data_IF_122853138758
#
_entry.id   IF_122853138758
#
_cell.length_a   1.000
_cell.length_b   1.000
_cell.length_c   1.000
_cell.angle_alpha   90.00
_cell.angle_beta   90.00
_cell.angle_gamma   90.00
#
_symmetry.space_group_name_H-M   'P 1'
#
loop_
_entity.id
_entity.type
_entity.pdbx_description
1 polymer ?
#
# COMPACT_ATOMS: atom_id res chain seq x y z
N UNK A 1 15.98 6.98 1.91
CA UNK A 1 16.10 5.63 1.40
C UNK A 1 14.81 6.23 0.54
N UNK A 2 13.44 6.87 0.61
CA UNK A 2 12.46 6.94 -0.11
C UNK A 2 12.54 6.83 -1.75
N UNK A 3 13.29 8.17 -1.98
CA UNK A 3 13.93 8.63 -3.34
C UNK A 3 14.63 7.42 -4.08
N UNK A 4 15.40 6.26 -3.56
CA UNK A 4 16.22 5.34 -3.75
C UNK A 4 15.60 4.25 -4.61
N UNK A 5 14.39 3.87 -3.64
CA UNK A 5 13.52 2.96 -3.97
C UNK A 5 12.42 3.36 -5.27
N UNK A 6 12.01 4.19 -5.51
CA UNK A 6 11.51 5.15 -6.42
C UNK A 6 12.38 5.75 -7.74
N UNK A 7 12.80 5.34 -7.70
CA UNK A 7 14.10 5.22 -8.49
C UNK A 7 13.86 3.94 -9.32
N UNK A 8 14.81 2.91 -8.52
CA UNK A 8 14.53 1.49 -8.94
C UNK A 8 13.10 1.10 -9.56
N UNK A 9 11.71 1.91 -8.36
CA UNK A 9 10.67 1.22 -9.32
C UNK A 9 10.62 1.53 -10.71
N UNK A 10 11.23 3.04 -10.56
CA UNK A 10 10.13 3.71 -11.86
C UNK A 10 11.67 3.52 -13.34
N UNK A 11 12.66 2.55 -12.94
CA UNK A 11 13.70 2.38 -14.14
C UNK A 11 13.35 0.88 -14.48
N UNK A 12 12.62 0.08 -13.35
CA UNK A 12 11.57 -0.97 -13.86
C UNK A 12 10.73 -1.09 -14.86
N UNK A 13 9.73 0.01 -14.73
CA UNK A 13 8.33 0.44 -15.08
C UNK A 13 9.10 0.81 -16.76
N UNK A 14 9.75 1.45 -16.55
CA UNK A 14 10.47 1.97 -17.84
C UNK A 14 10.88 0.79 -19.03
N UNK A 15 11.95 -0.06 -17.99
CA UNK A 15 12.32 -0.61 -18.68
C UNK A 15 11.19 -2.34 -19.73
N UNK A 16 9.79 -2.12 -18.73
CA UNK A 16 8.94 -2.97 -19.22
C UNK A 16 9.57 -4.46 -19.60
N UNK A 17 10.42 -5.16 -18.52
CA UNK A 17 10.69 -6.14 -18.94
C UNK A 17 10.85 -7.23 -17.89
N UNK A 18 9.92 -7.03 -16.92
CA UNK A 18 9.71 -7.60 -15.61
C UNK A 18 8.21 -7.07 -14.98
N UNK A 19 7.83 -8.48 -14.65
CA UNK A 19 6.09 -7.72 -13.82
C UNK A 19 6.46 -6.99 -12.35
N UNK A 20 5.91 -5.77 -12.08
CA UNK A 20 5.66 -4.87 -11.08
C UNK A 20 5.26 -6.02 -9.95
N UNK A 21 6.10 -5.72 -8.93
CA UNK A 21 5.50 -5.84 -7.46
C UNK A 21 4.68 -4.70 -6.65
N UNK A 22 3.59 -4.92 -6.16
CA UNK A 22 2.94 -3.28 -5.05
C UNK A 22 4.23 -2.60 -4.41
N UNK A 23 4.09 -1.64 -4.53
CA UNK A 23 4.57 -0.65 -3.62
C UNK A 23 4.21 -0.46 -2.27
N UNK A 24 4.91 -1.64 -1.63
CA UNK A 24 4.48 -1.32 -0.23
C UNK A 24 5.13 -0.79 0.82
N UNK A 25 4.18 0.22 1.77
CA UNK A 25 5.44 1.35 2.13
C UNK A 25 3.97 1.07 3.88
N UNK A 26 5.05 0.14 4.75
CA UNK A 26 5.02 0.38 5.84
C UNK A 26 5.59 1.65 6.90
N UNK A 27 4.07 2.04 7.47
CA UNK A 27 4.53 3.17 8.42
C UNK A 27 5.13 4.30 7.85
N UNK A 28 4.28 5.12 7.16
CA UNK A 28 5.08 6.48 6.23
C UNK A 28 6.03 7.19 7.41
N UNK A 29 5.31 7.79 8.75
CA UNK A 29 5.66 8.31 9.39
C UNK A 29 6.81 7.54 10.37
N UNK A 30 7.61 6.81 9.95
CA UNK A 30 8.63 5.96 10.81
C UNK A 30 9.45 7.58 11.36
N UNK A 31 9.89 7.08 12.78
CA UNK A 31 10.52 8.56 13.68
C UNK A 31 9.61 9.38 14.34
N UNK A 32 8.53 9.27 14.10
CA UNK A 32 7.79 10.84 14.68
C UNK A 32 8.07 11.66 13.53
N UNK A 33 8.05 12.04 12.50
CA UNK A 33 8.10 13.34 11.87
C UNK A 33 7.10 14.28 12.11
N UNK A 34 7.86 15.25 11.95
CA UNK A 34 6.64 16.54 12.37
C UNK A 34 5.72 16.47 10.90
N UNK A 35 4.63 16.89 11.25
CA UNK A 35 3.44 16.20 10.46
C UNK A 35 3.38 17.20 8.71
N UNK A 36 3.99 18.18 8.88
CA UNK A 36 4.53 18.45 7.69
C UNK A 36 5.48 17.82 6.97
N UNK A 37 6.34 17.11 7.24
CA UNK A 37 7.02 15.67 6.64
C UNK A 37 6.49 14.84 5.94
N UNK A 38 5.65 14.34 6.68
CA UNK A 38 4.86 13.14 6.82
C UNK A 38 3.75 13.06 5.06
N UNK A 39 2.93 14.65 5.00
CA UNK A 39 2.22 14.84 3.75
C UNK A 39 3.91 14.99 2.45
N UNK A 40 4.40 15.66 2.74
CA UNK A 40 5.35 15.44 2.07
C UNK A 40 5.77 14.13 1.40
N UNK A 41 6.00 13.18 2.12
CA UNK A 41 5.93 11.90 2.31
C UNK A 41 5.02 10.97 1.75
N UNK A 42 4.01 11.14 1.65
CA UNK A 42 2.58 10.67 1.02
C UNK A 42 2.45 11.18 -0.17
N UNK A 43 2.50 12.75 -0.45
CA UNK A 43 2.52 13.21 -2.11
C UNK A 43 3.58 12.96 -2.59
N UNK A 44 4.73 12.84 -2.19
CA UNK A 44 6.31 12.41 -3.09
C UNK A 44 5.68 11.04 -3.30
N UNK A 45 5.76 9.86 -2.99
CA UNK A 45 4.51 8.72 -2.85
C UNK A 45 3.87 8.69 -3.97
N UNK A 46 2.40 9.43 -4.07
CA UNK A 46 1.71 9.24 -4.95
C UNK A 46 2.04 9.72 -6.63
N UNK A 47 2.89 11.19 -6.48
CA UNK A 47 3.31 11.81 -7.74
C UNK A 47 4.09 10.76 -8.12
N UNK A 48 5.40 10.02 -7.72
CA UNK A 48 6.52 9.15 -7.90
C UNK A 48 5.81 8.04 -8.10
N UNK A 49 5.44 7.00 -7.59
CA UNK A 49 4.47 5.53 -7.94
C UNK A 49 4.34 5.30 -9.48
N UNK A 50 4.50 4.41 -10.15
CA UNK A 50 3.91 4.38 -11.51
C UNK A 50 2.31 4.36 -11.47
N UNK A 51 1.33 4.79 -12.17
CA UNK A 51 0.38 4.61 -12.29
C UNK A 51 -0.42 3.09 -12.25
N UNK A 52 0.13 2.56 -13.26
CA UNK A 52 0.09 1.31 -13.82
C UNK A 52 0.23 0.08 -12.11
N UNK A 53 0.80 0.70 -11.26
CA UNK A 53 1.53 0.33 -10.26
C UNK A 53 0.44 0.41 -8.68
N UNK A 54 0.49 -0.52 -8.30
CA UNK A 54 -0.60 -1.35 -6.60
C UNK A 54 0.38 -0.49 -5.78
N UNK A 55 -0.49 0.62 -4.91
CA UNK A 55 0.41 0.72 -3.77
C UNK A 55 -0.19 0.21 -2.57
N UNK A 56 0.38 -0.08 -1.48
CA UNK A 56 0.47 -0.53 -0.14
C UNK A 56 0.74 0.16 0.77
N UNK A 57 -0.05 1.18 1.82
CA UNK A 57 0.30 2.36 2.49
C UNK A 57 -0.30 1.61 4.06
N UNK A 58 0.75 1.11 4.93
CA UNK A 58 0.59 0.75 6.01
C UNK A 58 0.30 2.15 7.40
N UNK A 59 -0.51 2.77 7.96
CA UNK A 59 -0.73 3.43 8.76
C UNK A 59 -1.64 3.63 9.74
N UNK A 60 -1.63 4.86 10.93
CA UNK A 60 -2.28 4.45 12.14
C UNK A 60 -3.36 6.11 11.10
N UNK A 61 -4.46 6.08 11.52
CA UNK A 61 -4.98 7.82 11.64
C UNK A 61 -4.63 8.55 11.24
N UNK A 62 -4.52 9.54 10.25
CA UNK A 62 -3.76 11.15 10.42
C UNK A 62 -4.59 11.78 8.81
N UNK A 63 -4.46 12.65 9.31
CA UNK A 63 -4.81 14.10 8.56
C UNK A 63 -4.01 13.49 6.97
N UNK A 64 -2.84 13.84 7.09
CA UNK A 64 -2.16 13.90 6.07
C UNK A 64 -2.33 12.57 4.96
N UNK A 65 -2.72 11.60 5.90
CA UNK A 65 -3.84 10.14 4.80
C UNK A 65 -5.08 10.88 3.96
N UNK A 66 -5.83 11.29 4.73
CA UNK A 66 -7.32 11.40 3.64
C UNK A 66 -6.62 12.17 3.04
N UNK A 67 -6.16 12.67 1.88
CA UNK A 67 -6.07 12.20 0.53
C UNK A 67 -5.74 11.36 -0.42
N UNK A 68 -5.05 10.44 0.41
CA UNK A 68 -4.57 9.14 -0.33
C UNK A 68 -5.76 8.07 0.02
N UNK A 69 -6.29 7.96 1.15
CA UNK A 69 -7.75 7.52 1.63
C UNK A 69 -8.72 7.84 0.64
N UNK A 70 -9.25 8.86 0.24
CA UNK A 70 -10.26 9.48 -0.72
C UNK A 70 -10.43 8.46 -1.57
N UNK A 71 -8.88 8.50 -2.47
CA UNK A 71 -8.89 7.39 -3.60
C UNK A 71 -8.08 5.94 -3.43
N UNK A 72 -8.25 5.26 -2.00
CA UNK A 72 -7.86 3.94 -2.13
C UNK A 72 -8.53 3.29 -1.53
N UNK A 73 -8.72 1.80 -1.76
CA UNK A 73 -9.28 0.85 -0.78
C UNK A 73 -9.04 0.32 0.94
N UNK A 74 -9.51 1.65 1.67
CA UNK A 74 -9.13 1.08 3.08
C UNK A 74 -9.84 -0.03 3.93
N UNK A 75 -8.79 -0.63 4.25
CA UNK A 75 -8.56 -1.68 5.20
C UNK A 75 -8.42 -1.27 6.73
N UNK A 76 -9.44 -1.37 7.26
CA UNK A 76 -9.05 -0.92 8.67
C UNK A 76 -9.12 -2.13 9.78
N UNK A 77 -8.01 -1.66 10.42
CA UNK A 77 -7.47 -3.40 10.87
C UNK A 77 -7.94 -3.05 12.54
N UNK A 78 -8.84 -3.87 12.93
CA UNK A 78 -9.76 -4.19 14.53
C UNK A 78 -8.93 -5.01 15.23
N UNK A 79 -9.75 -4.91 16.49
CA UNK A 79 -9.25 -6.44 16.57
C UNK A 79 -8.42 -7.94 16.50
N UNK A 80 -9.33 -8.17 15.17
CA UNK A 80 -9.35 -9.24 14.90
C UNK A 80 -8.39 -9.13 13.48
N UNK A 81 -7.58 -7.48 13.29
CA UNK A 81 -6.74 -7.47 12.53
C UNK A 81 -7.76 -7.76 10.88
N UNK A 82 -6.70 -8.19 9.87
CA UNK A 82 -7.13 -8.45 8.65
C UNK A 82 -8.30 -9.50 8.62
N UNK A 83 -8.51 -10.67 9.57
CA UNK A 83 -8.67 -11.63 9.34
C UNK A 83 -10.33 -11.76 9.62
N UNK A 84 -11.25 -11.65 9.48
CA UNK A 84 -12.40 -11.15 9.71
C UNK A 84 -13.22 -12.71 10.16
N UNK A 85 -13.97 -13.52 11.15
CA UNK A 85 -14.22 -14.65 11.10
C UNK A 85 -15.45 -14.86 10.06
N UNK A 86 -16.08 -13.92 10.31
CA UNK A 86 -17.65 -13.81 9.16
C UNK A 86 -16.94 -14.40 7.67
N UNK A 87 -16.11 -13.96 7.10
CA UNK A 87 -15.50 -13.86 6.19
C UNK A 87 -14.46 -15.03 5.80
N UNK A 88 -14.63 -16.14 6.80
CA UNK A 88 -13.58 -16.96 6.92
C UNK A 88 -14.37 -18.44 5.67
N UNK A 89 -15.69 -19.02 5.44
CA UNK A 89 -16.51 -19.73 4.81
C UNK A 89 -15.99 -19.12 3.75
N UNK A 90 -16.16 -17.78 2.82
CA UNK A 90 -15.99 -17.39 1.79
C UNK A 90 -14.76 -17.57 1.18
N UNK A 91 -13.04 -17.37 2.43
CA UNK A 91 -12.27 -16.95 1.76
C UNK A 91 -11.50 -18.31 1.63
N UNK A 92 -12.24 -19.75 2.46
CA UNK A 92 -11.95 -20.88 2.18
C UNK A 92 -12.16 -21.68 1.45
N UNK A 93 -13.75 -20.83 0.65
CA UNK A 93 -14.35 -21.61 -0.52
C UNK A 93 -13.20 -21.05 -1.34
N UNK A 94 -12.97 -20.29 -1.72
CA UNK A 94 -12.04 -19.17 -2.67
C UNK A 94 -10.41 -19.68 -3.14
N UNK A 95 -10.06 -20.01 -2.04
CA UNK A 95 -8.69 -20.83 -1.65
C UNK A 95 -9.20 -22.31 -2.26
N UNK A 96 -9.88 -23.02 -1.92
CA UNK A 96 -10.14 -24.50 -2.75
C UNK A 96 -10.41 -24.34 -3.87
N UNK A 97 -11.08 -23.07 -4.46
CA UNK A 97 -11.36 -23.31 -6.13
C UNK A 97 -10.00 -22.93 -6.76
N UNK A 98 -9.31 -21.79 -6.25
CA UNK A 98 -8.05 -21.56 -6.48
C UNK A 98 -6.58 -22.79 -6.51
N UNK A 99 -6.94 -23.42 -5.55
CA UNK A 99 -5.81 -24.51 -5.48
C UNK A 99 -6.54 -26.41 -6.07
N UNK A 100 -7.73 -25.73 -6.49
CA UNK A 100 -8.41 -27.45 -7.03
C UNK A 100 -8.22 -28.69 -5.83
N UNK A 101 -8.48 -28.05 -4.82
CA UNK A 101 -8.77 -28.97 -3.57
C UNK A 101 -10.16 -29.37 -3.08
#
# INVERSE_FOLDING_TARGET
>A
MLAYQLAILRQSEFAQNCATSPFVVDTPNQQEQAVHRYEKVVKVIMENVPKNSQIIMCGMENPALDVFASEAHVIELDGHRLLREDNYNAYSMEISLLLNI
#
